data_IF_723868978286
#
_entry.id   IF_723868978286
#
_cell.length_a   1.000
_cell.length_b   1.000
_cell.length_c   1.000
_cell.angle_alpha   90.00
_cell.angle_beta   90.00
_cell.angle_gamma   90.00
#
_symmetry.space_group_name_H-M   'P 1'
#
loop_
_entity.id
_entity.type
_entity.pdbx_description
1 polymer ?
#
# COMPACT_ATOMS: atom_id res chain seq x y z
N UNK A 1 6.64 54.48 -23.68
CA UNK A 1 5.74 53.97 -22.76
C UNK A 1 4.64 52.96 -22.65
N UNK A 2 4.09 52.58 -23.82
CA UNK A 2 3.15 51.44 -23.91
C UNK A 2 3.95 50.09 -24.75
N UNK A 3 5.05 50.33 -24.71
CA UNK A 3 5.89 49.11 -25.09
C UNK A 3 6.79 48.45 -23.87
N UNK A 4 7.13 50.09 -22.64
CA UNK A 4 7.53 49.23 -21.55
C UNK A 4 6.18 48.61 -20.85
N UNK A 5 5.32 48.98 -20.89
CA UNK A 5 4.34 47.88 -20.24
C UNK A 5 3.78 47.31 -20.96
N UNK A 6 3.99 46.62 -22.28
CA UNK A 6 4.10 45.24 -23.07
C UNK A 6 4.84 44.50 -22.42
N UNK A 7 6.24 44.76 -22.69
CA UNK A 7 7.07 43.87 -22.01
C UNK A 7 7.00 43.54 -20.02
N UNK A 8 6.63 44.34 -19.40
CA UNK A 8 6.40 44.29 -17.94
C UNK A 8 5.51 43.14 -17.86
N UNK A 9 4.25 43.74 -18.71
CA UNK A 9 3.49 42.35 -18.32
C UNK A 9 3.41 41.26 -19.23
N UNK A 10 4.23 41.03 -20.29
CA UNK A 10 5.16 39.71 -20.54
C UNK A 10 5.99 38.91 -19.65
N UNK A 11 6.92 39.50 -19.03
CA UNK A 11 7.82 38.91 -17.42
C UNK A 11 6.64 38.96 -16.46
N UNK A 12 6.01 39.63 -15.98
CA UNK A 12 5.26 38.49 -14.69
C UNK A 12 3.81 37.90 -15.44
N UNK A 13 3.95 37.51 -16.60
CA UNK A 13 3.12 36.44 -17.00
C UNK A 13 4.14 35.14 -16.88
N UNK A 14 5.25 35.08 -17.10
CA UNK A 14 6.64 34.26 -16.99
C UNK A 14 6.81 33.92 -14.79
N UNK A 15 6.34 34.69 -14.69
CA UNK A 15 6.76 34.02 -12.86
C UNK A 15 5.77 33.24 -12.27
N UNK A 16 4.35 33.45 -13.26
CA UNK A 16 3.27 32.91 -12.63
C UNK A 16 3.22 30.98 -12.84
N UNK A 17 3.97 30.77 -13.37
CA UNK A 17 4.02 29.19 -13.51
C UNK A 17 4.86 28.35 -12.62
N UNK A 18 5.75 29.18 -11.67
CA UNK A 18 6.59 28.80 -10.59
C UNK A 18 5.39 27.67 -9.64
N UNK A 19 5.15 26.44 -9.95
CA UNK A 19 4.31 25.86 -9.13
C UNK A 19 5.65 24.76 -8.60
N UNK A 20 5.58 25.20 -7.06
CA UNK A 20 6.78 24.64 -6.21
C UNK A 20 6.20 23.37 -6.53
N UNK A 21 7.22 22.41 -6.91
CA UNK A 21 7.37 21.06 -6.69
C UNK A 21 7.11 20.24 -5.43
N UNK A 22 6.11 20.34 -4.66
CA UNK A 22 5.64 19.78 -3.57
C UNK A 22 6.15 18.45 -3.35
N UNK A 23 7.47 17.96 -3.08
CA UNK A 23 8.50 17.16 -2.96
C UNK A 23 7.40 16.00 -2.27
N UNK A 24 6.92 14.76 -2.70
CA UNK A 24 6.32 13.88 -2.53
C UNK A 24 6.78 13.09 -1.13
N UNK A 25 6.01 13.47 -0.27
CA UNK A 25 6.50 12.81 0.91
C UNK A 25 6.54 11.46 0.62
N UNK A 26 7.94 11.12 1.30
CA UNK A 26 8.28 9.40 0.58
C UNK A 26 7.54 8.95 2.13
N UNK A 27 6.48 7.81 1.41
CA UNK A 27 5.35 7.36 2.20
C UNK A 27 6.30 6.47 2.44
N UNK A 28 6.79 5.89 4.06
CA UNK A 28 7.24 4.84 4.30
C UNK A 28 6.36 4.61 4.68
N UNK A 29 6.13 2.70 4.42
CA UNK A 29 5.27 1.60 5.20
C UNK A 29 5.84 1.81 5.96
N UNK A 30 4.77 1.11 7.69
CA UNK A 30 5.34 0.75 8.44
C UNK A 30 4.87 -0.92 8.70
N UNK A 31 5.91 -1.45 9.37
CA UNK A 31 5.45 -3.15 10.13
C UNK A 31 4.51 -2.63 10.72
N UNK A 32 3.70 -3.74 11.21
CA UNK A 32 2.47 -3.77 12.42
C UNK A 32 3.16 -4.95 13.08
N UNK A 33 3.79 -6.22 12.34
CA UNK A 33 4.12 -7.34 13.30
C UNK A 33 5.11 -8.09 12.36
N UNK A 34 5.89 -8.78 13.23
CA UNK A 34 7.08 -9.41 12.72
C UNK A 34 6.89 -10.91 13.30
N UNK A 35 7.36 -12.07 12.00
CA UNK A 35 7.20 -13.34 12.39
C UNK A 35 8.17 -14.11 11.89
N UNK A 36 9.75 -14.10 12.86
CA UNK A 36 10.36 -15.31 12.14
C UNK A 36 10.95 -14.25 10.94
N UNK A 37 11.23 -14.94 9.67
CA UNK A 37 11.36 -14.27 7.91
C UNK A 37 10.40 -13.42 7.53
N UNK A 38 9.37 -13.45 7.93
CA UNK A 38 7.73 -13.08 7.66
C UNK A 38 7.47 -12.02 8.39
N UNK A 39 7.15 -10.79 7.30
CA UNK A 39 6.62 -9.82 8.56
C UNK A 39 4.98 -9.04 7.72
N UNK A 40 4.61 -8.58 8.57
CA UNK A 40 2.82 -7.52 8.13
C UNK A 40 3.26 -6.25 7.91
N UNK A 41 2.92 -5.83 7.08
CA UNK A 41 3.17 -4.30 6.83
C UNK A 41 1.59 -4.00 6.87
N UNK A 42 1.51 -2.23 7.03
CA UNK A 42 0.47 -1.23 7.63
C UNK A 42 -0.58 -1.35 6.14
N UNK A 43 0.18 -1.13 5.24
CA UNK A 43 -0.60 -1.74 3.83
C UNK A 43 -1.18 -2.57 3.65
N UNK A 44 -0.70 -3.45 3.62
CA UNK A 44 -1.41 -5.32 3.66
C UNK A 44 -2.89 -5.04 4.57
N UNK A 45 -2.62 -4.86 5.47
CA UNK A 45 -3.53 -4.24 6.58
C UNK A 45 -4.95 -3.66 6.04
N UNK A 46 -4.61 -2.41 5.77
CA UNK A 46 -5.26 -1.27 5.39
C UNK A 46 -5.40 -1.55 4.07
N UNK A 47 -5.40 -2.63 3.71
CA UNK A 47 -5.99 -2.68 1.99
C UNK A 47 -7.16 -3.38 2.53
N UNK A 48 -6.46 -4.68 3.29
CA UNK A 48 -8.08 -6.01 3.34
C UNK A 48 -9.28 -4.93 4.11
N UNK A 49 -8.66 -4.15 5.07
CA UNK A 49 -9.64 -3.36 5.90
C UNK A 49 -10.31 -2.63 4.72
N UNK A 50 -10.02 -1.82 3.85
CA UNK A 50 -10.56 -1.25 2.78
C UNK A 50 -11.37 -1.67 1.93
N UNK A 51 -11.20 -3.27 1.62
CA UNK A 51 -11.70 -3.79 1.00
C UNK A 51 -13.44 -4.44 1.65
N UNK A 52 -13.35 -4.54 3.06
CA UNK A 52 -13.95 -4.88 3.63
C UNK A 52 -15.10 -3.74 3.42
N UNK A 53 -14.29 -2.09 3.76
CA UNK A 53 -15.46 -1.18 3.75
C UNK A 53 -15.83 -1.08 2.78
N UNK A 54 -15.34 -1.01 1.71
CA UNK A 54 -15.86 -1.18 -0.04
C UNK A 54 -17.13 -2.25 -0.35
N UNK A 55 -17.07 -3.16 0.17
CA UNK A 55 -18.18 -4.12 0.47
C UNK A 55 -19.53 -3.36 1.12
N UNK A 56 -19.32 -2.28 1.41
CA UNK A 56 -20.58 -1.56 2.26
C UNK A 56 -20.76 -2.28 3.72
N UNK A 57 -20.03 -2.86 4.37
CA UNK A 57 -19.86 -3.05 5.72
C UNK A 57 -19.65 -1.67 6.69
N UNK A 58 -19.77 -1.73 8.13
CA UNK A 58 -19.85 -0.66 8.56
C UNK A 58 -18.29 -0.47 9.15
N UNK A 59 -17.45 0.43 9.71
CA UNK A 59 -16.06 0.97 9.58
C UNK A 59 -16.23 0.20 11.55
N UNK A 60 -15.45 -0.50 11.49
CA UNK A 60 -15.43 -1.35 12.47
C UNK A 60 -13.46 -1.59 13.10
N UNK A 61 -13.22 -1.15 13.81
CA UNK A 61 -12.04 -1.33 14.72
C UNK A 61 -11.72 -2.66 14.99
N UNK A 62 -12.55 -3.54 15.70
CA UNK A 62 -12.74 -4.80 16.29
C UNK A 62 -12.60 -5.41 15.26
N UNK A 63 -13.07 -5.12 13.77
CA UNK A 63 -12.49 -6.20 12.17
C UNK A 63 -11.16 -5.96 11.83
N UNK A 64 -10.55 -4.62 11.90
CA UNK A 64 -9.11 -4.26 11.76
C UNK A 64 -8.22 -5.53 12.95
N UNK A 65 -8.71 -5.77 14.06
CA UNK A 65 -8.02 -6.44 15.17
C UNK A 65 -8.08 -8.09 14.19
N UNK A 66 -9.28 -8.49 13.88
CA UNK A 66 -9.43 -9.23 13.38
C UNK A 66 -9.15 -10.28 12.25
N UNK A 67 -8.49 -9.17 11.25
CA UNK A 67 -8.36 -9.29 10.10
C UNK A 67 -6.63 -9.39 10.18
N UNK A 68 -6.01 -8.85 11.24
CA UNK A 68 -4.89 -9.11 11.84
C UNK A 68 -4.08 -10.37 12.35
N UNK A 69 -5.39 -11.02 13.16
CA UNK A 69 -5.41 -12.15 14.17
C UNK A 69 -4.95 -13.34 12.84
N UNK A 70 -6.20 -13.17 11.58
CA UNK A 70 -6.12 -14.14 10.67
C UNK A 70 -4.63 -13.80 9.98
N UNK A 71 -4.26 -12.47 9.36
CA UNK A 71 -3.08 -12.75 8.87
C UNK A 71 -2.24 -13.12 9.49
N UNK A 72 -1.90 -12.87 11.21
CA UNK A 72 -0.64 -13.79 11.79
C UNK A 72 -0.78 -15.34 11.90
N UNK A 73 -1.69 -15.69 11.82
CA UNK A 73 -2.20 -17.31 11.68
C UNK A 73 -1.83 -17.95 10.70
N UNK A 74 -2.02 -17.37 9.65
CA UNK A 74 -1.70 -17.53 8.23
C UNK A 74 -0.11 -17.67 8.01
N UNK A 75 0.79 -16.59 8.59
CA UNK A 75 2.53 -16.57 8.31
C UNK A 75 2.71 -17.39 9.43
N UNK A 76 2.41 -17.85 10.42
CA UNK A 76 2.67 -18.96 11.22
C UNK A 76 2.41 -20.13 10.63
N UNK A 77 1.47 -20.08 10.18
CA UNK A 77 1.32 -21.90 9.31
C UNK A 77 2.51 -21.84 8.29
N UNK A 78 2.68 -20.96 7.63
CA UNK A 78 3.79 -20.52 6.44
C UNK A 78 5.31 -20.76 7.17
N UNK A 79 5.50 -20.37 8.15
CA UNK A 79 6.20 -20.41 8.73
C UNK A 79 6.87 -22.01 8.91
N UNK A 80 6.13 -22.34 9.64
CA UNK A 80 6.28 -23.66 9.82
C UNK A 80 6.08 -24.59 9.06
N UNK A 81 5.62 -24.35 7.87
CA UNK A 81 5.78 -25.21 6.47
C UNK A 81 7.03 -25.21 6.14
N UNK A 82 7.67 -23.72 6.06
CA UNK A 82 9.32 -23.61 5.51
C UNK A 82 10.04 -24.51 6.47
N UNK A 83 9.60 -24.45 7.74
CA UNK A 83 10.34 -25.51 8.87
C UNK A 83 10.49 -26.99 8.75
N UNK A 84 9.13 -27.21 8.28
CA UNK A 84 8.77 -28.46 8.11
C UNK A 84 9.26 -29.04 6.42
N UNK A 85 9.75 -28.19 5.66
CA UNK A 85 10.04 -28.68 3.95
C UNK A 85 9.04 -28.85 3.30
N UNK A 86 7.81 -28.26 3.88
CA UNK A 86 6.72 -28.04 2.74
C UNK A 86 6.66 -26.90 1.75
N UNK A 87 7.43 -27.10 0.57
CA UNK A 87 7.31 -26.68 -0.53
C UNK A 87 6.24 -26.54 -2.13
N UNK A 88 5.49 -25.76 -2.54
CA UNK A 88 4.43 -26.27 -3.29
C UNK A 88 5.33 -25.94 -4.97
N UNK A 89 5.38 -26.69 -5.56
CA UNK A 89 5.68 -26.31 -7.04
C UNK A 89 4.84 -25.56 -8.06
N UNK A 90 5.36 -24.64 -8.76
CA UNK A 90 4.74 -23.77 -9.63
C UNK A 90 3.04 -24.36 -10.43
N UNK A 91 3.93 -25.82 -11.42
CA UNK A 91 3.01 -26.83 -11.94
C UNK A 91 1.68 -26.70 -10.97
N UNK A 92 1.71 -27.11 -9.68
CA UNK A 92 0.90 -28.16 -8.92
C UNK A 92 -0.39 -26.24 -8.49
N UNK A 93 0.08 -25.42 -8.50
CA UNK A 93 -0.52 -24.12 -8.76
C UNK A 93 -1.50 -23.81 -9.68
N UNK A 94 -1.00 -24.36 -11.14
CA UNK A 94 -1.24 -23.58 -12.04
C UNK A 94 -2.49 -24.97 -12.28
N UNK A 95 -2.67 -26.06 -12.22
CA UNK A 95 -3.11 -27.33 -11.86
C UNK A 95 -4.06 -26.81 -11.34
N UNK A 96 -4.30 -26.22 -10.26
CA UNK A 96 -5.22 -26.08 -9.10
C UNK A 96 -5.87 -24.52 -9.80
N UNK A 97 -5.59 -23.42 -10.71
CA UNK A 97 -6.05 -22.64 -10.81
C UNK A 97 -6.66 -23.00 -11.84
N UNK A 98 -6.88 -23.85 -12.82
CA UNK A 98 -6.96 -24.62 -14.25
C UNK A 98 -8.43 -25.36 -13.83
N UNK A 99 -8.49 -25.52 -12.35
CA UNK A 99 -9.69 -26.75 -11.89
C UNK A 99 -11.17 -25.73 -11.63
#
# INVERSE_FOLDING_TARGET
>A
MKKFLAIASVLTCLFFNAKSQQLPKKNLDKVVAVLGSNIILLSELNQQYAQHLNQGNPANESFKCLILRDMLGNKLLKLQAEIDSVYVEEAQVDDEVDK
#
